data_IF_050585788410
#
_entry.id   IF_050585788410
#
_cell.length_a   1.000
_cell.length_b   1.000
_cell.length_c   1.000
_cell.angle_alpha   90.00
_cell.angle_beta   90.00
_cell.angle_gamma   90.00
#
_symmetry.space_group_name_H-M   'P 1'
#
loop_
_entity.id
_entity.type
_entity.pdbx_description
1 polymer ?
#
# COMPACT_ATOMS: atom_id res chain seq x y z
N UNK A 1 14.10 -7.98 34.03
CA UNK A 1 13.39 -7.74 32.70
C UNK A 1 14.39 -8.27 31.57
N UNK A 2 14.52 -8.82 31.09
CA UNK A 2 15.69 -9.50 29.66
C UNK A 2 14.96 -8.70 28.57
N UNK A 3 15.76 -7.65 27.79
CA UNK A 3 15.46 -7.80 26.46
C UNK A 3 15.47 -8.65 25.59
N UNK A 4 14.42 -9.04 25.20
CA UNK A 4 15.07 -10.50 24.16
C UNK A 4 15.17 -9.19 23.08
N UNK A 5 16.14 -9.58 22.55
CA UNK A 5 17.22 -8.78 21.63
C UNK A 5 16.08 -10.00 20.18
N UNK A 6 15.81 -8.38 18.82
CA UNK A 6 15.06 -9.55 18.43
C UNK A 6 15.78 -10.25 17.27
N UNK A 7 15.31 -11.59 17.06
CA UNK A 7 15.44 -12.68 16.27
C UNK A 7 16.35 -12.38 15.61
N UNK A 8 17.57 -12.69 14.68
CA UNK A 8 18.43 -12.29 13.69
C UNK A 8 17.63 -12.91 12.61
N UNK A 9 17.28 -11.84 11.55
CA UNK A 9 16.64 -12.28 10.16
C UNK A 9 16.88 -13.57 9.51
N UNK A 10 16.11 -13.82 9.04
CA UNK A 10 16.86 -15.21 8.68
C UNK A 10 17.08 -14.59 6.82
N UNK A 11 17.94 -15.56 6.04
CA UNK A 11 18.33 -15.53 4.56
C UNK A 11 16.93 -15.35 3.94
N UNK A 12 16.14 -15.52 4.34
CA UNK A 12 15.02 -16.27 3.48
C UNK A 12 13.86 -15.02 3.92
N UNK A 13 13.74 -14.41 4.83
CA UNK A 13 12.79 -13.62 5.52
C UNK A 13 13.74 -11.56 4.64
N UNK A 14 15.11 -11.85 4.88
CA UNK A 14 15.90 -10.68 4.42
C UNK A 14 15.54 -10.94 2.71
N UNK A 15 15.64 -12.15 1.83
CA UNK A 15 15.23 -12.04 0.40
C UNK A 15 13.81 -11.69 0.55
N UNK A 16 12.83 -11.97 1.16
CA UNK A 16 11.34 -11.71 0.90
C UNK A 16 11.49 -9.97 1.29
N UNK A 17 11.83 -9.06 2.50
CA UNK A 17 12.02 -7.99 2.38
C UNK A 17 12.81 -7.66 1.63
N UNK A 18 13.93 -7.58 0.78
CA UNK A 18 14.45 -7.10 -0.10
C UNK A 18 13.30 -7.38 -1.40
N UNK A 19 12.90 -8.46 -1.54
CA UNK A 19 11.83 -8.27 -2.94
C UNK A 19 10.71 -7.37 -2.60
N UNK A 20 10.21 -6.93 -1.04
CA UNK A 20 9.19 -5.74 -0.92
C UNK A 20 9.76 -4.32 -0.93
N UNK A 21 11.01 -4.29 -1.01
CA UNK A 21 12.22 -3.20 -1.53
C UNK A 21 12.11 -3.06 -2.44
N UNK A 22 11.04 -3.73 -3.55
CA UNK A 22 11.41 -3.16 -5.01
C UNK A 22 10.23 -1.98 -5.52
N UNK A 23 10.47 -1.18 -6.63
CA UNK A 23 9.77 -0.14 -6.71
C UNK A 23 8.31 -0.50 -7.16
N UNK A 24 6.98 0.22 -6.28
CA UNK A 24 6.10 0.00 -6.43
C UNK A 24 5.53 0.62 -7.25
N UNK A 25 4.71 -0.29 -8.36
CA UNK A 25 3.69 -0.13 -9.65
C UNK A 25 2.98 1.00 -9.51
N UNK A 26 2.42 1.94 -10.28
CA UNK A 26 1.27 2.79 -10.55
C UNK A 26 -0.20 1.39 -9.96
N UNK A 27 0.02 0.92 -10.42
CA UNK A 27 -0.96 -0.02 -10.61
C UNK A 27 -1.39 -0.43 -9.06
N UNK A 28 -0.37 -1.18 -8.19
CA UNK A 28 -0.22 -1.49 -6.92
C UNK A 28 -0.58 -0.51 -5.94
N UNK A 29 -0.22 0.96 -6.20
CA UNK A 29 -0.71 2.17 -5.51
C UNK A 29 -2.02 2.42 -5.43
N UNK A 30 -3.02 2.55 -7.09
CA UNK A 30 -4.22 2.15 -7.51
C UNK A 30 -4.67 1.66 -6.41
N UNK A 31 -4.39 0.01 -6.35
CA UNK A 31 -4.78 -1.22 -5.71
C UNK A 31 -5.28 -0.77 -4.38
N UNK A 32 -3.63 -0.48 -3.67
CA UNK A 32 -3.80 -0.09 -2.19
C UNK A 32 -4.81 1.45 -1.85
N UNK A 33 -5.00 2.60 -2.52
CA UNK A 33 -5.81 3.43 -2.48
C UNK A 33 -7.42 2.83 -2.30
N UNK A 34 -8.22 2.03 -3.31
CA UNK A 34 -8.73 1.34 -3.46
C UNK A 34 -9.31 0.32 -2.24
N UNK A 35 -8.51 -0.59 -1.60
CA UNK A 35 -8.40 -1.51 -0.60
C UNK A 35 -8.20 -0.36 0.62
N UNK A 36 -7.91 0.99 0.51
CA UNK A 36 -8.11 1.99 1.47
C UNK A 36 -9.46 2.51 1.68
N UNK A 37 -10.00 2.57 0.60
CA UNK A 37 -11.46 3.04 0.02
C UNK A 37 -12.66 2.32 0.92
N UNK A 38 -12.33 1.38 1.09
CA UNK A 38 -13.24 0.17 1.06
C UNK A 38 -13.13 0.09 2.78
N UNK A 39 -11.90 -0.34 3.23
CA UNK A 39 -11.86 -0.11 5.03
C UNK A 39 -12.07 1.17 5.75
N UNK A 40 -12.55 2.41 5.27
CA UNK A 40 -12.68 3.72 5.35
C UNK A 40 -13.96 3.52 5.61
N UNK A 41 -14.77 3.24 4.18
CA UNK A 41 -16.43 3.08 4.50
C UNK A 41 -17.04 1.89 4.99
N UNK A 42 -15.97 0.82 5.71
CA UNK A 42 -16.26 0.29 6.35
C UNK A 42 -16.27 0.45 7.99
N UNK A 43 -15.55 1.55 8.02
CA UNK A 43 -15.12 2.37 9.78
C UNK A 43 -16.09 3.63 9.34
N UNK A 44 -17.08 3.78 8.66
CA UNK A 44 -18.07 4.92 8.90
C UNK A 44 -17.32 5.89 8.12
N UNK A 45 -16.17 6.61 7.64
CA UNK A 45 -14.87 7.58 7.20
C UNK A 45 -15.50 7.81 5.90
N UNK A 46 -16.63 8.09 5.62
CA UNK A 46 -17.24 8.24 4.34
C UNK A 46 -16.79 9.21 3.54
N UNK A 47 -15.93 10.54 4.16
CA UNK A 47 -15.01 11.86 3.54
C UNK A 47 -14.23 11.26 3.06
N UNK A 48 -13.56 10.65 3.97
CA UNK A 48 -11.78 9.97 3.28
C UNK A 48 -12.12 8.85 2.59
N UNK A 49 -12.98 7.89 2.39
CA UNK A 49 -13.43 6.98 1.67
C UNK A 49 -13.15 7.28 0.39
N UNK A 50 -14.15 8.31 -0.23
CA UNK A 50 -14.28 9.16 -1.33
C UNK A 50 -12.97 9.87 -1.79
N UNK A 51 -12.44 10.43 -1.06
CA UNK A 51 -10.70 11.06 -1.66
C UNK A 51 -9.93 9.98 -1.39
N UNK A 52 -9.67 8.52 -0.86
CA UNK A 52 -8.99 7.75 -1.23
C UNK A 52 -9.30 7.07 -2.80
N UNK A 53 -10.92 7.13 -3.14
CA UNK A 53 -11.47 6.85 -4.47
C UNK A 53 -10.96 7.41 -5.66
N UNK A 54 -11.03 8.58 -5.19
CA UNK A 54 -10.99 10.28 -5.84
C UNK A 54 -9.12 9.72 -6.42
N UNK A 55 -8.49 9.54 -5.50
CA UNK A 55 -6.78 9.63 -5.59
C UNK A 55 -6.81 8.64 -6.56
N UNK A 56 -7.26 7.54 -6.26
CA UNK A 56 -6.94 6.22 -6.78
C UNK A 56 -7.45 6.50 -8.62
N UNK A 57 -7.95 6.98 -8.70
CA UNK A 57 -8.89 7.22 -10.36
C UNK A 57 -7.85 8.09 -10.59
N UNK A 58 -7.55 9.38 -9.84
CA UNK A 58 -6.64 10.95 -10.57
C UNK A 58 -5.04 9.84 -10.91
N UNK A 59 -4.85 9.07 -10.20
CA UNK A 59 -3.38 8.22 -10.30
C UNK A 59 -3.85 7.13 -11.31
N UNK A 60 -4.65 6.54 -12.09
CA UNK A 60 -5.11 5.77 -12.88
C UNK A 60 -5.07 6.83 -14.05
N UNK A 61 -5.63 7.49 -13.99
CA UNK A 61 -5.50 8.35 -15.34
C UNK A 61 -4.30 8.95 -15.45
N UNK A 62 -3.32 9.51 -14.91
CA UNK A 62 -1.67 9.93 -15.19
C UNK A 62 -1.06 8.83 -15.82
N UNK A 63 -0.88 7.70 -15.17
CA UNK A 63 -0.65 6.78 -15.52
C UNK A 63 -1.05 6.54 -17.48
N UNK A 64 -2.53 6.16 -17.44
CA UNK A 64 -2.70 6.18 -19.47
C UNK A 64 -2.73 7.70 -19.65
N UNK A 65 -2.23 8.25 -19.05
CA UNK A 65 -1.62 10.04 -20.04
C UNK A 65 -0.24 10.13 -20.04
N UNK A 66 0.37 9.46 -19.78
CA UNK A 66 2.16 9.29 -20.14
C UNK A 66 2.61 8.36 -20.84
N UNK A 67 1.53 7.33 -21.25
CA UNK A 67 1.99 5.74 -22.21
C UNK A 67 0.97 6.40 -23.60
#
# INVERSE_FOLDING_TARGET
>A
MEVQMPKALTEDERHILKRLNGDVSTSDLVQMLFDLAGHLERDGQLACAKLASVAAMRLERQETSIH
#
